data_IF_043058454014
#
_entry.id   IF_043058454014
#
_cell.length_a   1.000
_cell.length_b   1.000
_cell.length_c   1.000
_cell.angle_alpha   90.00
_cell.angle_beta   90.00
_cell.angle_gamma   90.00
#
_symmetry.space_group_name_H-M   'P 1'
#
loop_
_entity.id
_entity.type
_entity.pdbx_description
1 polymer ?
#
# COMPACT_ATOMS: atom_id res chain seq x y z
N UNK A 1 10.83 61.18 1.94
CA UNK A 1 9.70 60.16 1.86
C UNK A 1 9.89 58.87 2.00
N UNK A 2 9.69 58.07 2.96
CA UNK A 2 9.13 56.38 3.15
C UNK A 2 10.61 56.11 2.76
N UNK A 3 11.44 55.60 3.67
CA UNK A 3 11.59 54.44 4.94
C UNK A 3 11.66 53.07 4.59
N UNK A 4 13.24 52.63 4.94
CA UNK A 4 13.23 50.88 4.96
C UNK A 4 12.97 49.98 4.10
N UNK A 5 14.06 50.03 3.94
CA UNK A 5 13.99 48.35 3.07
C UNK A 5 15.37 47.78 3.81
N UNK A 6 15.49 47.65 5.26
CA UNK A 6 15.95 46.84 5.97
C UNK A 6 15.33 46.25 7.03
N UNK A 7 14.95 45.30 6.64
CA UNK A 7 14.21 44.23 7.48
C UNK A 7 14.72 42.89 7.30
N UNK A 8 16.02 42.60 7.77
CA UNK A 8 16.49 40.90 7.81
C UNK A 8 15.33 39.98 7.66
N UNK A 9 16.16 39.48 6.24
CA UNK A 9 15.45 38.18 5.72
C UNK A 9 16.60 37.30 7.29
N UNK A 10 16.25 37.35 8.12
CA UNK A 10 16.93 36.23 9.28
C UNK A 10 16.80 34.49 8.24
N UNK A 11 17.60 34.70 7.82
CA UNK A 11 17.79 33.02 7.54
C UNK A 11 18.07 32.25 9.29
N UNK A 12 16.99 32.15 9.48
CA UNK A 12 16.53 31.36 10.45
C UNK A 12 17.11 29.84 9.82
N UNK A 13 17.81 29.24 10.17
CA UNK A 13 17.99 27.86 9.77
C UNK A 13 17.03 27.26 10.19
N UNK A 14 15.93 26.60 9.12
CA UNK A 14 14.74 25.73 9.36
C UNK A 14 15.60 24.58 10.03
N UNK A 15 16.03 24.18 10.99
CA UNK A 15 16.02 23.31 11.34
C UNK A 15 15.65 21.93 10.39
N UNK A 16 15.64 21.53 9.46
CA UNK A 16 15.06 20.55 8.87
C UNK A 16 15.48 19.03 9.54
N UNK A 17 14.53 18.71 10.46
CA UNK A 17 14.82 17.25 11.20
C UNK A 17 14.25 16.77 10.14
N UNK A 18 14.73 16.21 9.36
CA UNK A 18 15.04 15.01 8.50
C UNK A 18 14.02 13.70 8.82
N UNK A 19 13.11 13.79 9.63
CA UNK A 19 11.89 12.77 10.07
C UNK A 19 10.98 12.51 9.68
N UNK A 20 10.00 11.86 8.76
CA UNK A 20 9.04 11.43 8.06
C UNK A 20 7.60 12.07 8.56
N UNK A 21 6.77 12.54 8.53
CA UNK A 21 5.76 12.84 9.32
C UNK A 21 4.77 11.06 9.49
N UNK A 22 4.10 11.34 10.76
CA UNK A 22 3.37 10.64 10.37
C UNK A 22 1.78 10.35 10.78
N UNK A 23 0.57 9.59 10.42
CA UNK A 23 -0.31 10.85 9.91
C UNK A 23 -1.70 9.76 10.48
N UNK A 24 -2.58 10.34 11.22
CA UNK A 24 -4.13 9.60 11.83
C UNK A 24 -4.93 10.43 10.62
N UNK A 25 -5.06 9.35 10.02
CA UNK A 25 -6.24 9.58 8.75
C UNK A 25 -7.59 9.07 9.47
N UNK A 26 -8.46 9.92 8.54
CA UNK A 26 -10.17 9.25 8.46
C UNK A 26 -10.73 10.05 7.35
N UNK A 27 -11.42 8.79 6.59
CA UNK A 27 -12.00 9.13 5.77
C UNK A 27 -13.15 8.06 5.30
N UNK A 28 -14.27 8.36 4.45
CA UNK A 28 -16.04 7.87 4.57
C UNK A 28 -15.49 6.23 4.92
N UNK A 29 -14.53 5.83 3.95
CA UNK A 29 -14.59 4.08 4.42
C UNK A 29 -13.42 3.02 4.88
N UNK A 30 -12.37 3.76 5.25
CA UNK A 30 -11.30 3.84 6.36
C UNK A 30 -10.13 2.54 4.75
N UNK A 31 -10.05 4.02 4.14
CA UNK A 31 -9.15 3.48 2.51
C UNK A 31 -8.16 2.80 2.96
N UNK A 32 -7.25 1.94 1.96
CA UNK A 32 -5.77 1.58 2.58
C UNK A 32 -4.86 2.15 2.81
N UNK A 33 -5.20 3.99 2.12
CA UNK A 33 -4.07 5.16 2.31
C UNK A 33 -4.61 5.34 3.80
N UNK A 34 -5.54 5.77 4.36
CA UNK A 34 -5.47 6.19 5.50
C UNK A 34 -5.28 4.89 6.56
N UNK A 35 -5.80 3.20 6.22
CA UNK A 35 -5.51 2.73 7.26
C UNK A 35 -3.97 2.24 7.22
N UNK A 36 -3.31 2.54 6.09
CA UNK A 36 -1.41 2.76 6.01
C UNK A 36 -0.46 3.52 6.71
N UNK A 37 -1.38 5.07 6.60
CA UNK A 37 -0.81 5.84 8.09
C UNK A 37 -1.13 5.65 9.00
N UNK A 38 -2.57 4.92 9.42
CA UNK A 38 -2.69 5.17 10.71
C UNK A 38 -2.13 3.77 11.33
N UNK A 39 -1.93 2.87 10.58
CA UNK A 39 -1.30 1.76 11.24
C UNK A 39 0.36 2.58 11.74
N UNK A 40 0.73 2.68 10.62
CA UNK A 40 2.42 2.97 10.66
C UNK A 40 2.68 3.81 12.01
N UNK A 41 1.40 4.92 11.83
CA UNK A 41 1.56 5.67 12.91
C UNK A 41 1.29 5.32 14.55
N UNK A 42 0.72 4.33 14.51
CA UNK A 42 0.46 3.36 15.77
C UNK A 42 1.58 2.18 15.71
N UNK A 43 2.21 1.68 14.85
CA UNK A 43 3.60 1.37 14.70
C UNK A 43 4.75 1.90 16.13
N UNK A 44 4.66 2.88 14.79
CA UNK A 44 6.06 4.57 15.34
C UNK A 44 5.68 4.67 16.82
N UNK A 45 4.56 4.97 17.31
CA UNK A 45 4.29 5.19 19.02
C UNK A 45 4.22 3.84 19.49
N UNK A 46 4.27 2.87 18.96
CA UNK A 46 5.13 1.47 19.91
C UNK A 46 6.22 1.59 19.85
N UNK A 47 7.23 1.51 18.79
CA UNK A 47 8.43 1.89 18.83
C UNK A 47 9.30 2.95 20.00
N UNK A 48 8.52 4.49 20.16
CA UNK A 48 8.90 5.20 20.61
C UNK A 48 8.77 5.08 22.25
N UNK A 49 7.28 4.24 22.44
CA UNK A 49 7.27 3.40 23.92
C UNK A 49 7.84 2.69 24.64
N UNK A 50 8.52 1.70 23.46
CA UNK A 50 9.84 0.70 23.66
C UNK A 50 11.06 1.78 24.06
N UNK A 51 11.16 2.46 23.17
CA UNK A 51 12.63 3.37 23.05
C UNK A 51 12.40 3.68 25.06
N UNK A 52 11.11 4.46 25.17
CA UNK A 52 11.17 4.79 26.32
C UNK A 52 11.57 4.13 27.89
N UNK A 53 11.19 3.11 27.63
CA UNK A 53 10.54 2.02 28.50
C UNK A 53 12.10 0.75 28.49
N UNK A 54 13.10 0.85 27.61
CA UNK A 54 14.04 -0.20 27.06
C UNK A 54 14.85 1.02 25.96
N UNK A 55 15.88 1.69 26.55
CA UNK A 55 16.72 2.46 25.85
C UNK A 55 17.57 2.35 24.40
N UNK A 56 17.56 2.20 23.48
CA UNK A 56 18.44 1.79 22.67
C UNK A 56 19.75 0.97 22.99
N UNK A 57 19.57 0.47 22.61
CA UNK A 57 20.74 -1.12 22.78
C UNK A 57 22.21 -0.71 21.82
N UNK A 58 22.62 0.57 21.76
CA UNK A 58 23.22 1.40 20.63
C UNK A 58 24.61 0.52 21.01
N UNK A 59 24.91 -0.67 21.57
CA UNK A 59 26.37 -0.82 21.74
C UNK A 59 26.61 -2.02 21.24
N UNK A 60 27.68 -1.67 20.04
CA UNK A 60 28.00 -2.97 18.93
C UNK A 60 28.64 -3.66 19.57
N UNK A 61 27.88 -4.84 20.07
CA UNK A 61 28.61 -5.80 21.11
C UNK A 61 28.54 -7.12 20.06
N UNK A 62 29.82 -7.10 19.66
CA UNK A 62 29.90 -8.73 18.61
C UNK A 62 29.96 -9.43 19.76
N UNK A 63 29.19 -9.57 21.11
CA UNK A 63 29.05 -10.71 22.17
C UNK A 63 27.75 -11.60 21.85
N UNK A 64 27.86 -12.50 22.22
CA UNK A 64 26.37 -13.75 21.56
C UNK A 64 25.53 -13.17 22.05
N UNK A 65 24.93 -13.05 23.39
CA UNK A 65 23.93 -13.11 24.07
C UNK A 65 23.33 -11.31 23.16
N UNK A 66 24.12 -10.23 23.13
CA UNK A 66 23.08 -8.98 22.60
C UNK A 66 22.45 -9.43 21.61
N UNK A 67 23.40 -10.34 20.60
CA UNK A 67 22.79 -10.55 19.15
C UNK A 67 21.58 -11.43 19.15
N UNK A 68 21.49 -11.91 20.13
CA UNK A 68 20.57 -13.22 20.10
C UNK A 68 19.45 -12.61 21.10
N UNK A 69 19.73 -11.78 21.77
CA UNK A 69 18.44 -11.06 22.39
C UNK A 69 18.12 -9.93 21.06
N UNK A 70 18.70 -9.43 20.16
CA UNK A 70 18.06 -8.52 19.37
C UNK A 70 17.56 -9.50 18.61
N UNK A 71 17.80 -10.46 18.15
CA UNK A 71 16.85 -11.14 16.82
C UNK A 71 16.02 -11.81 18.01
N UNK A 72 15.95 -12.19 19.14
CA UNK A 72 14.33 -12.53 19.77
C UNK A 72 13.31 -11.96 19.84
N UNK A 73 14.07 -10.25 19.90
CA UNK A 73 13.37 -9.52 20.39
C UNK A 73 12.41 -9.14 18.54
N UNK A 74 13.67 -9.27 17.84
CA UNK A 74 12.49 -8.72 16.39
C UNK A 74 11.88 -10.29 16.00
N UNK A 75 11.83 -11.04 16.21
CA UNK A 75 11.32 -12.54 15.84
C UNK A 75 10.06 -12.83 16.76
N UNK A 76 9.86 -12.63 18.56
CA UNK A 76 9.17 -12.61 19.03
C UNK A 76 8.11 -11.80 19.24
N UNK A 77 8.56 -10.49 19.20
CA UNK A 77 7.47 -9.32 18.87
C UNK A 77 7.58 -8.62 17.97
N UNK A 78 8.45 -8.11 17.46
CA UNK A 78 8.39 -7.19 16.26
C UNK A 78 7.66 -7.92 14.93
N UNK A 79 7.87 -9.25 14.37
CA UNK A 79 7.77 -9.80 13.19
C UNK A 79 5.99 -10.47 13.53
N UNK A 80 5.78 -10.68 15.00
CA UNK A 80 3.75 -11.24 14.90
C UNK A 80 3.62 -9.82 15.05
N UNK A 81 3.91 -8.75 15.27
CA UNK A 81 3.20 -7.17 15.29
C UNK A 81 3.58 -6.65 13.62
N UNK A 82 3.91 -7.05 13.60
CA UNK A 82 4.02 -6.48 11.73
C UNK A 82 3.01 -7.88 10.94
N UNK A 83 3.17 -9.02 11.35
CA UNK A 83 2.09 -9.91 10.67
C UNK A 83 0.55 -9.46 10.59
N UNK A 84 0.34 -8.88 12.31
CA UNK A 84 -0.75 -8.59 12.56
C UNK A 84 -1.26 -7.17 11.74
N UNK A 85 -0.40 -6.54 11.74
CA UNK A 85 -0.57 -5.28 11.33
C UNK A 85 -0.82 -5.58 9.50
N UNK A 86 -0.18 -6.18 9.00
CA UNK A 86 -0.20 -6.94 7.45
C UNK A 86 -1.66 -7.18 7.38
N UNK A 87 -2.21 -8.04 8.24
CA UNK A 87 -3.16 -8.99 8.32
C UNK A 87 -4.54 -7.75 8.53
N UNK A 88 -4.25 -6.41 9.60
CA UNK A 88 -5.33 -5.79 9.45
C UNK A 88 -5.63 -4.70 8.20
N UNK A 89 -4.10 -4.29 7.81
CA UNK A 89 -4.30 -3.76 6.60
C UNK A 89 -5.06 -4.14 5.14
N UNK A 90 -4.92 -5.66 5.36
CA UNK A 90 -5.45 -6.95 4.29
C UNK A 90 -6.72 -6.95 4.37
N UNK A 91 -7.22 -6.84 5.74
CA UNK A 91 -8.85 -7.32 5.62
C UNK A 91 -9.78 -6.22 5.92
N UNK A 92 -9.27 -5.65 7.08
CA UNK A 92 -9.77 -4.18 7.44
C UNK A 92 -10.05 -3.36 6.42
N UNK A 93 -8.49 -2.57 5.94
CA UNK A 93 -8.36 -1.84 5.26
C UNK A 93 -8.46 -1.90 3.68
N UNK A 94 -8.39 -3.13 3.22
CA UNK A 94 -8.42 -3.69 1.83
C UNK A 94 -9.71 -4.43 1.61
N UNK A 95 -9.91 -5.66 1.83
CA UNK A 95 -11.29 -6.13 1.68
C UNK A 95 -12.64 -5.33 2.45
N UNK A 96 -12.49 -4.93 3.55
CA UNK A 96 -13.13 -4.25 4.46
C UNK A 96 -13.51 -2.74 3.51
N UNK A 97 -12.25 -2.11 3.15
CA UNK A 97 -12.70 -1.00 2.61
C UNK A 97 -13.68 -1.14 1.24
N UNK A 98 -13.15 -2.17 0.32
CA UNK A 98 -14.20 -2.28 -0.82
C UNK A 98 -15.42 -2.67 -0.54
N UNK A 99 -15.54 -3.81 0.56
CA UNK A 99 -16.92 -3.99 0.62
C UNK A 99 -17.92 -2.99 1.65
N UNK A 100 -17.27 -1.73 2.11
CA UNK A 100 -17.91 -0.81 2.41
C UNK A 100 -18.33 0.38 1.60
N UNK A 101 -17.29 0.34 0.38
CA UNK A 101 -17.41 1.53 -0.95
C UNK A 101 -18.75 0.59 -1.88
N UNK A 102 -18.99 -0.44 -1.66
CA UNK A 102 -19.82 -0.86 -3.13
C UNK A 102 -21.62 -0.84 -1.79
N UNK A 103 -22.28 -0.73 -2.85
CA UNK A 103 -23.42 -0.39 -2.56
C UNK A 103 -24.14 -1.80 -2.15
N UNK A 104 -24.03 -2.78 -2.36
CA UNK A 104 -24.52 -4.20 -2.96
C UNK A 104 -24.33 -4.98 -1.81
N UNK A 105 -23.54 -4.65 -0.90
CA UNK A 105 -22.43 -5.44 -0.10
C UNK A 105 -23.05 -5.02 1.23
N UNK A 106 -22.58 -5.60 2.29
CA UNK A 106 -22.89 -5.28 3.86
C UNK A 106 -21.98 -6.08 4.57
N UNK A 107 -20.51 -4.88 5.22
CA UNK A 107 -19.84 -5.25 6.48
C UNK A 107 -19.92 -5.82 7.51
N UNK A 108 -19.64 -7.03 7.72
CA UNK A 108 -19.94 -7.68 9.06
C UNK A 108 -19.14 -7.76 10.23
N UNK A 109 -17.80 -7.21 10.17
CA UNK A 109 -16.65 -7.24 10.56
C UNK A 109 -15.32 -8.06 9.82
N UNK A 110 -14.49 -8.33 10.80
CA UNK A 110 -12.81 -9.31 10.28
C UNK A 110 -12.84 -10.27 11.95
N UNK A 111 -12.27 -11.43 10.97
CA UNK A 111 -11.95 -11.79 12.27
C UNK A 111 -10.38 -11.96 11.60
N UNK A 112 -9.69 -11.79 13.29
CA UNK A 112 -8.06 -11.91 13.20
C UNK A 112 -7.15 -12.90 14.04
N UNK A 113 -6.47 -13.58 13.67
CA UNK A 113 -5.77 -14.79 14.45
C UNK A 113 -4.34 -14.52 14.60
N UNK A 114 -3.86 -14.61 16.33
CA UNK A 114 -2.84 -14.52 16.86
C UNK A 114 -1.69 -14.60 15.72
N UNK A 115 -0.45 -13.82 15.28
CA UNK A 115 0.22 -14.41 14.51
C UNK A 115 1.41 -15.42 14.91
N UNK A 116 1.96 -16.00 14.53
CA UNK A 116 2.74 -17.29 14.72
C UNK A 116 3.81 -16.36 15.32
N UNK A 117 4.95 -16.52 16.77
CA UNK A 117 4.20 -18.09 17.07
C UNK A 117 3.51 -18.38 18.18
N UNK A 118 2.38 -17.00 17.93
CA UNK A 118 1.31 -17.01 19.31
C UNK A 118 -0.22 -17.66 18.55
N UNK A 119 -0.45 -18.10 17.27
CA UNK A 119 -1.62 -18.61 16.83
C UNK A 119 -1.23 -19.08 15.63
N UNK A 120 -1.96 -19.38 14.77
CA UNK A 120 -2.34 -19.75 13.11
C UNK A 120 -1.72 -18.72 12.17
N UNK A 121 -1.75 -17.68 12.89
CA UNK A 121 -1.96 -16.48 11.83
C UNK A 121 -2.47 -15.68 10.68
N UNK A 122 -3.14 -15.01 9.95
CA UNK A 122 -4.01 -14.80 8.86
C UNK A 122 -5.58 -13.77 9.60
N UNK A 123 -6.56 -13.80 8.64
CA UNK A 123 -7.64 -12.99 8.89
C UNK A 123 -8.51 -13.53 7.69
N UNK A 124 -9.94 -13.04 8.06
CA UNK A 124 -10.84 -13.41 7.28
C UNK A 124 -11.99 -11.57 7.37
N UNK A 125 -12.41 -11.17 6.26
CA UNK A 125 -13.41 -10.08 6.37
C UNK A 125 -14.69 -11.00 5.59
N UNK A 126 -15.67 -10.50 6.86
CA UNK A 126 -17.05 -11.39 6.66
C UNK A 126 -18.06 -10.07 6.07
N UNK A 127 -18.58 -10.73 5.23
CA UNK A 127 -19.43 -9.38 4.18
C UNK A 127 -20.44 -10.10 3.60
N UNK A 128 -21.89 -9.80 3.64
CA UNK A 128 -22.93 -10.17 2.94
C UNK A 128 -23.32 -9.47 1.67
N UNK A 129 -23.59 -9.97 0.72
CA UNK A 129 -24.03 -9.08 -1.13
C UNK A 129 -25.56 -9.31 -0.54
N UNK A 130 -25.75 -8.49 -1.72
CA UNK A 130 -27.91 -8.96 -2.86
C UNK A 130 -27.56 -9.88 -3.41
N UNK A 131 -28.39 -10.92 -4.07
CA UNK A 131 -28.40 -11.25 -5.36
C UNK A 131 -27.98 -10.18 -6.69
N UNK A 132 -28.43 -9.28 -6.37
CA UNK A 132 -28.02 -8.44 -8.10
C UNK A 132 -26.79 -7.92 -7.29
N UNK A 133 -25.56 -8.92 -7.19
CA UNK A 133 -24.23 -8.02 -6.96
C UNK A 133 -23.07 -8.50 -8.30
N UNK A 134 -22.40 -7.72 -9.28
CA UNK A 134 -21.79 -8.19 -9.85
C UNK A 134 -20.53 -8.89 -9.73
N UNK A 135 -20.21 -9.37 -10.65
CA UNK A 135 -18.80 -10.32 -10.91
C UNK A 135 -17.46 -9.25 -10.37
N UNK A 136 -17.44 -7.87 -11.41
CA UNK A 136 -16.41 -7.59 -11.34
C UNK A 136 -16.17 -6.94 -9.56
N UNK A 137 -17.58 -6.31 -8.90
CA UNK A 137 -17.61 -5.89 -7.56
C UNK A 137 -17.06 -6.58 -6.76
N UNK A 138 -17.40 -8.22 -6.78
CA UNK A 138 -16.85 -9.48 -5.98
C UNK A 138 -15.30 -9.73 -6.47
N UNK A 139 -14.93 -9.35 -7.48
CA UNK A 139 -13.38 -9.39 -7.71
C UNK A 139 -12.74 -8.18 -7.29
N UNK A 140 -13.11 -7.08 -7.60
CA UNK A 140 -12.21 -6.04 -6.64
C UNK A 140 -12.49 -6.10 -4.91
N UNK A 141 -13.36 -6.93 -4.98
CA UNK A 141 -13.51 -6.94 -3.30
C UNK A 141 -12.02 -8.15 -2.92
N UNK A 142 -11.80 -9.31 -3.92
CA UNK A 142 -11.10 -10.40 -3.59
C UNK A 142 -9.79 -9.73 -3.86
N UNK A 143 -8.97 -8.59 -4.96
CA UNK A 143 -7.81 -8.52 -4.77
C UNK A 143 -7.47 -6.93 -3.84
N UNK A 144 -8.73 -7.07 -3.03
CA UNK A 144 -8.62 -5.57 -2.17
C UNK A 144 -7.30 -5.78 -1.35
N UNK A 145 -7.38 -6.98 -0.63
CA UNK A 145 -6.32 -7.04 0.72
C UNK A 145 -4.74 -6.96 0.01
N UNK A 146 -4.55 -7.65 -1.03
CA UNK A 146 -2.84 -7.42 -2.15
C UNK A 146 -2.42 -6.21 -2.62
N UNK A 147 -3.83 -5.28 -2.75
CA UNK A 147 -4.17 -3.67 -2.82
C UNK A 147 -3.36 -3.12 -1.69
N UNK A 148 -4.08 -3.34 -0.90
CA UNK A 148 -4.32 -2.37 0.52
C UNK A 148 -2.67 -2.93 1.19
N UNK A 149 -1.71 -4.14 0.91
CA UNK A 149 -0.66 -4.23 1.41
C UNK A 149 0.66 -3.89 0.49
N UNK A 150 0.40 -3.31 -1.06
CA UNK A 150 1.14 -2.61 -1.88
C UNK A 150 1.00 -0.90 -1.20
N UNK A 151 -0.24 -0.89 -1.16
CA UNK A 151 -0.39 0.64 -0.39
C UNK A 151 0.80 0.67 0.95
N UNK A 152 0.58 0.21 1.85
CA UNK A 152 1.32 -0.11 3.02
C UNK A 152 2.86 0.00 3.01
N UNK A 153 3.15 -1.35 2.27
CA UNK A 153 4.56 -1.21 1.46
C UNK A 153 5.55 -0.03 0.77
N UNK A 154 4.58 0.82 0.01
CA UNK A 154 4.89 2.32 -0.61
C UNK A 154 4.89 3.33 0.40
N UNK A 155 3.79 3.65 1.24
CA UNK A 155 3.85 4.51 2.29
C UNK A 155 5.11 4.28 3.30
N UNK A 156 5.30 3.08 3.91
CA UNK A 156 6.27 2.91 4.80
C UNK A 156 7.58 3.23 3.73
N UNK A 157 7.61 2.68 2.60
CA UNK A 157 8.81 3.17 1.91
C UNK A 157 9.15 4.46 1.41
N UNK A 158 8.08 5.07 1.13
CA UNK A 158 8.52 6.46 1.31
C UNK A 158 8.25 7.24 2.52
N UNK A 159 8.52 7.14 4.03
CA UNK A 159 9.10 7.26 4.58
C UNK A 159 10.87 7.13 5.20
N UNK A 160 11.19 6.12 4.38
CA UNK A 160 12.24 5.97 4.47
C UNK A 160 12.88 6.49 3.73
N UNK A 161 12.54 6.79 2.22
CA UNK A 161 12.62 7.05 1.37
C UNK A 161 13.28 8.42 1.79
N UNK A 162 12.02 9.74 2.94
CA UNK A 162 12.86 10.76 3.49
C UNK A 162 13.76 10.97 4.66
N UNK A 163 13.54 9.60 5.56
CA UNK A 163 14.06 9.75 6.91
C UNK A 163 15.68 8.86 6.34
N UNK A 164 16.39 8.80 5.00
CA UNK A 164 17.51 8.14 4.37
C UNK A 164 17.44 6.94 5.39
N UNK A 165 17.03 6.60 6.57
CA UNK A 165 17.51 5.38 7.09
C UNK A 165 16.14 4.09 7.65
N UNK A 166 16.20 2.80 7.74
CA UNK A 166 15.47 2.07 7.97
C UNK A 166 15.29 1.62 9.46
N UNK A 167 14.42 1.28 10.86
CA UNK A 167 14.29 0.90 11.78
C UNK A 167 14.42 -0.60 11.34
N UNK A 168 14.99 -1.78 11.92
CA UNK A 168 14.96 -2.98 11.89
C UNK A 168 13.30 -3.31 12.24
N UNK A 169 12.87 -2.84 13.27
CA UNK A 169 11.51 -2.95 13.73
C UNK A 169 10.37 -2.79 12.52
N UNK A 170 10.34 -2.13 11.84
CA UNK A 170 9.42 -1.69 10.71
C UNK A 170 9.97 -2.44 9.80
N UNK A 171 11.61 -3.28 9.78
CA UNK A 171 12.04 -3.15 8.44
C UNK A 171 10.89 -5.05 7.75
N UNK A 172 10.85 -5.65 8.60
CA UNK A 172 9.61 -6.96 8.62
C UNK A 172 8.44 -6.98 8.12
N UNK A 173 7.66 -5.60 8.38
CA UNK A 173 6.87 -5.00 7.99
C UNK A 173 6.37 -4.84 6.70
N UNK A 174 7.52 -4.05 5.66
CA UNK A 174 8.26 -4.10 4.50
C UNK A 174 7.74 -5.48 3.58
N UNK A 175 9.12 -6.37 4.35
CA UNK A 175 9.46 -7.69 3.73
C UNK A 175 7.93 -8.34 3.49
N UNK A 176 6.98 -8.61 4.78
CA UNK A 176 5.83 -9.13 5.01
C UNK A 176 4.46 -7.90 4.21
N UNK A 177 4.29 -7.11 4.05
CA UNK A 177 3.51 -6.51 3.00
C UNK A 177 4.04 -6.27 1.45
N UNK A 178 5.15 -7.03 1.23
CA UNK A 178 5.51 -6.77 -0.23
C UNK A 178 5.89 -8.20 -1.11
N UNK A 179 5.63 -9.28 0.43
CA UNK A 179 5.93 -10.66 -0.19
C UNK A 179 4.70 -11.61 -0.01
N UNK A 180 3.66 -11.11 0.82
CA UNK A 180 2.64 -11.06 0.64
C UNK A 180 1.82 -11.96 -0.33
N UNK A 181 1.58 -11.21 -0.84
CA UNK A 181 0.67 -11.97 -2.38
C UNK A 181 1.63 -12.92 -3.18
N UNK A 182 3.05 -12.79 -2.81
CA UNK A 182 3.73 -13.69 -3.48
C UNK A 182 3.77 -14.94 -2.78
N UNK A 183 4.06 -14.89 -1.20
CA UNK A 183 3.72 -15.94 -1.01
C UNK A 183 2.19 -16.46 -0.48
N UNK A 184 1.54 -15.97 -0.79
CA UNK A 184 -0.03 -16.71 -0.93
C UNK A 184 -0.53 -17.07 -2.30
N UNK A 185 0.30 -16.79 -3.34
CA UNK A 185 0.29 -17.50 -4.63
C UNK A 185 1.05 -18.94 -4.49
N UNK A 186 1.99 -19.30 -3.77
CA UNK A 186 2.97 -19.95 -3.73
C UNK A 186 2.31 -20.99 -2.76
N UNK A 187 1.43 -20.67 -1.75
CA UNK A 187 0.81 -21.45 -0.57
C UNK A 187 -0.11 -22.14 -1.12
N UNK A 188 -1.14 -21.23 -2.23
CA UNK A 188 -2.42 -22.06 -2.86
C UNK A 188 -1.84 -23.08 -3.91
N UNK A 189 -2.86 -24.56 -3.71
CA UNK A 189 -2.58 -25.78 -4.62
C UNK A 189 -3.36 -25.67 -5.59
N UNK A 190 -3.05 -26.03 -6.90
CA UNK A 190 -3.09 -26.28 -8.35
C UNK A 190 -4.59 -27.02 -7.85
N UNK A 191 -4.40 -27.99 -7.20
CA UNK A 191 -6.26 -28.85 -6.37
C UNK A 191 -7.17 -28.17 -6.46
N UNK A 192 -6.88 -26.84 -5.53
CA UNK A 192 -8.02 -25.68 -5.13
C UNK A 192 -8.55 -24.98 -6.36
N UNK A 193 -7.46 -25.03 -6.89
CA UNK A 193 -8.22 -23.93 -8.34
C UNK A 193 -9.45 -24.40 -9.33
N UNK A 194 -9.02 -26.09 -9.23
CA UNK A 194 -10.04 -26.82 -10.16
C UNK A 194 -11.19 -27.36 -8.90
N UNK A 195 -11.31 -27.63 -7.85
CA UNK A 195 -12.67 -27.99 -6.93
C UNK A 195 -14.14 -27.14 -6.78
N UNK A 196 -14.74 -27.38 -6.24
CA UNK A 196 -15.59 -26.37 -6.59
C UNK A 196 -15.70 -26.11 -4.81
N UNK A 197 -15.18 -26.45 -4.07
CA UNK A 197 -15.14 -26.14 -2.92
C UNK A 197 -14.56 -24.27 -2.68
N UNK A 198 -15.12 -23.50 -1.92
CA UNK A 198 -14.96 -21.99 -1.81
C UNK A 198 -14.33 -21.81 -0.81
N UNK A 199 -12.61 -22.15 -0.97
CA UNK A 199 -11.90 -21.75 -0.37
C UNK A 199 -11.73 -20.34 -0.46
N UNK A 200 -12.17 -19.47 0.49
CA UNK A 200 -11.93 -18.01 0.84
C UNK A 200 -10.63 -17.84 0.33
N UNK A 201 -9.81 -18.09 -0.52
CA UNK A 201 -8.76 -18.15 -1.19
C UNK A 201 -8.51 -16.79 -2.23
N UNK A 202 -8.09 -15.93 -2.14
CA UNK A 202 -7.96 -14.50 -3.47
C UNK A 202 -7.58 -15.01 -4.54
N UNK A 203 -6.42 -15.50 -4.05
CA UNK A 203 -5.84 -16.12 -5.56
C UNK A 203 -6.85 -17.15 -6.29
N UNK A 204 -6.97 -18.21 -5.60
CA UNK A 204 -8.48 -18.85 -6.17
C UNK A 204 -9.70 -18.06 -7.07
N UNK A 205 -10.01 -17.28 -6.13
CA UNK A 205 -11.06 -16.51 -6.22
C UNK A 205 -11.02 -15.89 -7.60
N UNK A 206 -9.65 -15.06 -7.58
CA UNK A 206 -9.49 -13.92 -8.42
C UNK A 206 -9.25 -14.78 -9.87
N UNK A 207 -8.69 -16.02 -10.28
CA UNK A 207 -8.47 -16.76 -11.12
C UNK A 207 -9.62 -17.20 -11.40
N UNK A 208 -10.63 -17.71 -11.10
CA UNK A 208 -12.06 -17.86 -11.08
C UNK A 208 -12.68 -16.93 -11.81
N UNK A 209 -12.86 -15.88 -11.13
CA UNK A 209 -13.66 -14.59 -11.10
C UNK A 209 -13.56 -13.88 -12.62
N UNK A 210 -11.59 -13.65 -13.16
CA UNK A 210 -11.39 -13.29 -14.07
C UNK A 210 -11.49 -14.16 -15.24
N UNK A 211 -11.32 -15.63 -14.95
CA UNK A 211 -11.66 -16.65 -16.53
C UNK A 211 -12.71 -16.17 -17.07
N UNK A 212 -14.08 -16.29 -15.54
CA UNK A 212 -15.50 -16.16 -15.94
C UNK A 212 -15.87 -14.59 -16.59
N UNK A 213 -15.50 -13.39 -16.24
CA UNK A 213 -15.23 -12.33 -17.13
C UNK A 213 -14.55 -12.83 -18.44
N UNK A 214 -13.66 -13.25 -18.67
CA UNK A 214 -13.07 -13.03 -19.52
C UNK A 214 -12.56 -14.40 -20.09
N UNK A 215 -13.61 -14.76 -20.74
CA UNK A 215 -13.58 -16.95 -20.80
C UNK A 215 -13.03 -17.18 -22.10
N UNK A 216 -12.41 -16.37 -22.96
CA UNK A 216 -11.45 -16.90 -23.90
C UNK A 216 -10.30 -16.35 -24.11
N UNK A 217 -10.08 -15.57 -22.75
CA UNK A 217 -8.28 -16.10 -21.99
C UNK A 217 -8.27 -17.15 -20.65
N UNK A 218 -7.12 -17.59 -20.61
CA UNK A 218 -7.33 -18.35 -19.37
C UNK A 218 -5.77 -17.75 -18.12
N UNK A 219 -6.26 -17.20 -17.53
CA UNK A 219 -5.61 -17.10 -16.15
C UNK A 219 -5.11 -18.15 -15.55
N UNK A 220 -3.95 -18.71 -15.32
CA UNK A 220 -3.71 -19.72 -14.43
C UNK A 220 -2.92 -19.64 -13.20
N UNK A 221 -3.20 -20.56 -12.18
CA UNK A 221 -2.26 -20.34 -11.17
C UNK A 221 -0.73 -20.22 -11.08
N UNK A 222 0.03 -20.45 -12.31
CA UNK A 222 1.29 -20.27 -12.76
C UNK A 222 1.63 -19.37 -13.51
N UNK A 223 0.79 -18.82 -14.15
CA UNK A 223 1.05 -17.35 -14.78
C UNK A 223 0.94 -16.19 -13.23
N UNK A 224 -0.02 -16.44 -12.38
CA UNK A 224 0.24 -15.19 -11.16
C UNK A 224 1.44 -15.65 -10.75
N UNK A 225 1.74 -16.93 -10.19
CA UNK A 225 3.00 -16.95 -9.51
C UNK A 225 4.40 -16.56 -10.01
N UNK A 226 4.11 -17.15 -11.76
CA UNK A 226 4.87 -16.04 -12.64
C UNK A 226 5.63 -14.79 -12.85
N UNK A 227 4.79 -14.14 -12.68
CA UNK A 227 4.07 -12.62 -12.26
C UNK A 227 4.61 -12.30 -11.22
N UNK A 228 4.00 -12.87 -9.96
CA UNK A 228 4.56 -12.40 -8.38
C UNK A 228 5.82 -12.52 -8.26
N UNK A 229 6.64 -13.37 -8.79
CA UNK A 229 8.49 -13.45 -9.09
C UNK A 229 8.70 -11.98 -8.83
N UNK A 230 8.20 -11.73 -10.08
CA UNK A 230 8.85 -10.27 -9.74
C UNK A 230 9.08 -8.87 -9.05
N UNK A 231 7.90 -9.70 -7.99
CA UNK A 231 8.24 -8.81 -6.76
C UNK A 231 9.72 -8.72 -6.06
N UNK A 232 10.14 -9.81 -5.75
CA UNK A 232 11.68 -9.85 -5.50
C UNK A 232 12.84 -9.42 -5.77
N UNK A 233 12.61 -8.61 -7.04
CA UNK A 233 13.27 -7.54 -7.71
C UNK A 233 13.47 -6.53 -7.15
N UNK A 234 12.52 -6.11 -6.30
CA UNK A 234 12.53 -4.79 -5.15
C UNK A 234 13.83 -4.80 -4.43
N UNK A 235 14.39 -3.80 -4.86
CA UNK A 235 15.42 -3.52 -3.91
C UNK A 235 15.01 -2.82 -2.78
N UNK A 236 14.37 -2.78 -2.69
CA UNK A 236 13.96 -2.43 -0.86
C UNK A 236 13.93 -3.54 0.27
N UNK A 237 13.21 -4.77 -0.60
CA UNK A 237 13.17 -5.84 -0.15
C UNK A 237 14.59 -6.40 0.48
N UNK A 238 15.74 -5.69 -0.05
CA UNK A 238 17.11 -6.10 0.36
C UNK A 238 17.60 -5.34 1.21
N UNK A 239 17.17 -3.62 1.24
CA UNK A 239 17.72 -2.96 2.09
C UNK A 239 16.69 -2.70 3.62
N UNK A 240 15.28 -3.90 3.74
CA UNK A 240 15.28 -4.22 4.36
C UNK A 240 15.81 -5.41 5.66
N UNK A 241 15.78 -6.53 4.36
CA UNK A 241 16.23 -7.33 4.71
C UNK A 241 17.54 -7.26 5.59
N UNK A 242 18.96 -6.35 5.16
CA UNK A 242 19.69 -5.93 5.92
C UNK A 242 19.40 -5.05 6.47
N UNK A 243 18.67 -4.15 7.08
CA UNK A 243 18.52 -3.33 8.08
C UNK A 243 17.90 -4.44 9.25
N UNK A 244 17.39 -5.56 9.13
CA UNK A 244 17.36 -6.41 10.05
C UNK A 244 18.27 -7.18 10.80
N UNK A 245 19.22 -7.32 9.84
CA UNK A 245 20.52 -8.23 10.25
C UNK A 245 21.71 -6.94 10.49
N UNK A 246 21.46 -5.68 10.19
CA UNK A 246 22.57 -4.46 10.92
C UNK A 246 22.15 -4.37 12.12
N UNK A 247 20.87 -4.16 12.67
CA UNK A 247 20.32 -4.21 13.96
C UNK A 247 20.56 -5.35 14.78
N UNK A 248 20.10 -6.95 14.17
CA UNK A 248 20.79 -8.22 15.12
C UNK A 248 21.88 -8.32 15.37
N UNK A 249 23.16 -7.56 14.74
CA UNK A 249 24.60 -7.50 14.70
C UNK A 249 25.24 -5.75 15.76
N UNK A 250 24.19 -4.97 15.34
CA UNK A 250 25.08 -3.32 15.41
C UNK A 250 23.91 -2.71 16.50
N UNK A 251 22.56 -3.29 16.59
CA UNK A 251 21.38 -2.16 17.59
C UNK A 251 21.33 -1.03 16.40
N UNK A 252 21.46 -0.43 15.65
CA UNK A 252 21.50 0.66 14.91
C UNK A 252 20.43 0.11 13.66
N UNK A 253 19.95 1.92 13.45
CA UNK A 253 19.08 2.08 11.95
C UNK A 253 19.89 1.54 11.14
N UNK A 254 19.82 0.87 9.84
CA UNK A 254 20.66 0.91 8.55
C UNK A 254 20.06 1.99 7.92
N UNK A 255 21.14 2.71 7.40
CA UNK A 255 20.94 3.77 5.87
C UNK A 255 19.98 3.03 4.96
N UNK A 256 19.33 3.80 4.21
CA UNK A 256 18.12 3.47 3.25
C UNK A 256 19.12 3.70 1.93
N UNK A 257 19.59 2.68 1.15
CA UNK A 257 20.67 2.99 0.46
C UNK A 257 19.88 3.05 -1.27
N UNK A 258 20.30 4.55 -1.45
CA UNK A 258 19.79 4.80 -2.81
C UNK A 258 20.75 5.41 -3.75
N UNK A 259 20.40 5.29 -5.33
CA UNK A 259 21.35 5.60 -5.95
C UNK A 259 21.86 7.44 -5.84
N UNK A 260 22.89 7.90 -5.77
CA UNK A 260 23.21 9.13 -5.83
C UNK A 260 23.00 9.86 -7.13
N UNK A 261 22.19 10.74 -7.70
CA UNK A 261 22.35 11.37 -8.78
C UNK A 261 22.50 12.82 -8.61
N UNK A 262 22.98 13.46 -7.39
CA UNK A 262 23.34 14.29 -7.10
C UNK A 262 23.67 15.02 -5.69
N UNK A 263 23.70 15.78 -5.27
CA UNK A 263 23.89 16.43 -3.79
C UNK A 263 23.35 16.20 -3.23
N UNK A 264 21.83 16.34 -3.63
CA UNK A 264 20.54 16.39 -2.65
C UNK A 264 19.45 15.34 -3.34
N UNK A 265 19.62 14.74 -4.39
CA UNK A 265 18.83 13.79 -5.12
C UNK A 265 19.33 12.45 -5.27
N UNK A 266 18.61 11.33 -4.34
CA UNK A 266 18.67 9.72 -4.68
C UNK A 266 17.82 9.47 -5.15
N UNK A 267 17.70 8.04 -6.00
CA UNK A 267 16.95 7.51 -6.80
C UNK A 267 16.88 6.09 -6.27
N UNK A 268 15.84 5.32 -6.02
CA UNK A 268 15.90 3.71 -5.71
C UNK A 268 14.67 3.58 -6.86
N UNK A 269 14.96 2.71 -7.88
CA UNK A 269 13.99 1.62 -8.90
C UNK A 269 13.59 0.52 -7.51
N UNK A 270 12.07 0.38 -8.33
CA UNK A 270 11.24 -1.14 -7.57
C UNK A 270 10.56 -1.60 -8.95
N UNK A 271 10.39 -2.87 -9.05
CA UNK A 271 9.00 -3.44 -9.47
C UNK A 271 8.47 -3.71 -8.64
N UNK A 272 7.20 -4.12 -9.03
CA UNK A 272 6.41 -4.87 -8.51
C UNK A 272 5.08 -5.54 -9.42
N UNK A 273 4.49 -6.07 -8.74
CA UNK A 273 2.88 -6.65 -9.68
C UNK A 273 1.93 -6.94 -8.82
N UNK A 274 0.86 -6.36 -9.85
CA UNK A 274 -0.51 -6.74 -8.97
C UNK A 274 -1.43 -7.54 -9.19
N UNK A 275 -2.72 -7.38 -9.19
CA UNK A 275 -3.76 -8.07 -9.22
C UNK A 275 -4.20 -7.13 -9.54
N UNK A 276 -5.10 -6.92 -10.83
CA UNK A 276 -6.03 -5.95 -10.73
C UNK A 276 -7.74 -6.53 -11.37
N UNK A 277 -8.40 -6.01 -11.46
CA UNK A 277 -10.03 -6.72 -12.06
C UNK A 277 -10.17 -6.83 -13.36
N UNK A 278 -8.92 -6.74 -14.08
CA UNK A 278 -8.91 -7.13 -15.39
C UNK A 278 -7.74 -7.87 -15.80
N UNK A 279 -6.62 -7.93 -15.26
CA UNK A 279 -5.62 -9.01 -15.13
C UNK A 279 -4.40 -8.37 -14.23
N UNK A 280 -3.21 -9.14 -14.76
CA UNK A 280 -1.63 -8.85 -13.72
C UNK A 280 -1.61 -7.56 -14.34
N UNK A 281 -0.97 -6.64 -13.61
CA UNK A 281 -0.11 -5.37 -13.67
C UNK A 281 0.87 -5.32 -13.23
N UNK A 282 2.09 -5.25 -13.99
CA UNK A 282 3.61 -4.57 -13.51
C UNK A 282 3.70 -3.45 -13.38
N UNK A 283 4.45 -2.79 -12.36
CA UNK A 283 4.29 -1.26 -11.93
C UNK A 283 6.28 -1.26 -11.46
N UNK A 284 6.30 0.00 -12.28
CA UNK A 284 7.87 0.21 -12.57
C UNK A 284 8.17 1.93 -10.95
N UNK A 285 8.00 1.23 -9.94
CA UNK A 285 7.51 2.01 -8.65
C UNK A 285 9.40 3.15 -9.09
N UNK A 286 9.06 4.18 -9.10
CA UNK A 286 10.51 5.05 -8.58
C UNK A 286 10.32 6.06 -6.96
N UNK A 287 11.01 5.80 -6.58
CA UNK A 287 11.59 6.29 -5.26
C UNK A 287 12.62 7.88 -5.43
N UNK A 288 12.14 9.08 -5.77
CA UNK A 288 13.11 10.03 -5.01
C UNK A 288 13.02 10.46 -3.52
N UNK A 289 14.46 10.75 -3.38
CA UNK A 289 14.29 11.86 -2.52
C UNK A 289 15.10 12.95 -2.37
N UNK A 290 14.33 14.17 -2.63
CA UNK A 290 14.73 15.35 -3.07
C UNK A 290 14.92 16.23 -1.24
N UNK A 291 15.99 16.27 -0.66
CA UNK A 291 16.69 17.37 0.05
C UNK A 291 15.34 16.99 1.26
N UNK A 292 15.59 15.72 1.05
CA UNK A 292 15.06 14.43 3.04
C UNK A 292 13.40 15.11 2.47
N UNK A 293 12.94 15.19 1.15
CA UNK A 293 11.26 14.61 1.17
C UNK A 293 11.45 13.40 -0.16
N UNK A 294 10.23 12.80 0.42
CA UNK A 294 9.87 11.83 -1.04
C UNK A 294 9.21 12.16 -1.80
N UNK A 295 9.83 11.53 -2.98
CA UNK A 295 8.85 11.88 -4.66
C UNK A 295 8.88 10.64 -4.57
N UNK A 296 7.36 10.07 -4.95
CA UNK A 296 7.01 8.86 -5.53
C UNK A 296 6.24 8.72 -7.02
N UNK A 297 6.93 8.69 -7.96
CA UNK A 297 6.13 8.15 -9.33
C UNK A 297 5.92 6.20 -9.30
N UNK A 298 5.41 6.53 -10.39
CA UNK A 298 5.25 4.63 -11.02
C UNK A 298 4.58 5.35 -12.47
N UNK A 299 5.38 3.82 -13.33
CA UNK A 299 4.53 3.57 -14.30
C UNK A 299 3.57 2.25 -14.41
N UNK A 300 2.80 1.82 -14.79
CA UNK A 300 2.48 0.73 -14.98
C UNK A 300 1.98 0.28 -15.92
N UNK A 301 1.80 -1.12 -16.51
CA UNK A 301 1.43 -1.76 -17.80
C UNK A 301 1.15 -3.15 -17.65
N UNK A 302 -0.15 -3.60 -18.10
CA UNK A 302 0.26 -5.49 -18.32
C UNK A 302 -0.91 -5.71 -19.55
N UNK A 303 -1.21 -6.71 -19.94
CA UNK A 303 -2.00 -6.80 -20.82
C UNK A 303 -2.86 -8.77 -20.61
N UNK A 304 -3.64 -8.46 -21.05
CA UNK A 304 -4.85 -9.82 -20.47
C UNK A 304 -6.26 -9.64 -21.83
N UNK A 305 -6.94 -10.24 -21.97
CA UNK A 305 -8.12 -10.49 -22.68
C UNK A 305 -7.65 -9.73 -24.20
N UNK A 306 -6.72 -9.86 -24.60
CA UNK A 306 -6.08 -9.32 -25.93
C UNK A 306 -6.15 -7.39 -25.65
N UNK A 307 -6.02 -7.02 -24.59
CA UNK A 307 -6.48 -5.21 -24.21
C UNK A 307 -4.61 -5.40 -23.73
N UNK A 308 -4.20 -4.24 -23.95
CA UNK A 308 -2.99 -3.52 -23.59
C UNK A 308 -3.31 -2.32 -22.69
N UNK A 309 -2.97 -2.63 -21.01
CA UNK A 309 -3.25 -1.43 -20.38
C UNK A 309 -2.37 -0.97 -19.69
N UNK A 310 -2.75 0.17 -19.09
CA UNK A 310 -1.43 1.10 -18.40
C UNK A 310 -1.76 2.52 -17.83
N UNK A 311 -1.10 2.99 -17.02
CA UNK A 311 -1.12 4.16 -16.13
C UNK A 311 0.02 5.19 -15.48
N UNK A 312 -0.09 5.82 -14.78
CA UNK A 312 1.29 6.98 -14.15
C UNK A 312 0.48 7.32 -13.17
N UNK A 313 1.48 7.36 -12.09
CA UNK A 313 1.16 8.17 -10.84
C UNK A 313 2.26 9.30 -10.28
N UNK A 314 1.85 10.29 -9.46
CA UNK A 314 2.79 10.76 -8.67
C UNK A 314 2.24 11.41 -7.45
N UNK A 315 3.10 11.18 -6.69
CA UNK A 315 2.92 11.54 -5.27
C UNK A 315 4.15 12.41 -5.21
N UNK A 316 3.66 13.66 -4.36
CA UNK A 316 4.88 14.30 -3.75
C UNK A 316 4.01 15.38 -2.65
N UNK A 317 3.85 15.09 -1.53
CA UNK A 317 3.32 14.96 -0.40
C UNK A 317 4.24 16.79 0.65
N UNK A 318 4.76 17.34 -0.27
CA UNK A 318 5.41 18.63 0.16
C UNK A 318 6.39 19.05 -0.74
N UNK A 319 5.18 19.95 -1.78
CA UNK A 319 5.91 20.08 -2.54
C UNK A 319 6.08 21.59 -2.45
N UNK A 320 5.36 21.95 -2.14
CA UNK A 320 5.41 23.71 -1.46
C UNK A 320 5.43 23.84 -0.12
N UNK A 321 5.87 25.25 0.35
CA UNK A 321 5.99 25.47 1.74
C UNK A 321 5.66 26.72 1.78
N UNK A 322 4.26 27.73 2.47
CA UNK A 322 4.27 28.88 2.73
C UNK A 322 3.75 28.97 4.19
N UNK A 323 5.18 29.85 5.21
CA UNK A 323 4.95 30.07 6.42
C UNK A 323 4.60 28.28 7.18
N UNK A 324 2.89 28.32 7.80
CA UNK A 324 2.55 27.26 8.83
C UNK A 324 1.96 26.10 7.79
N UNK A 325 1.90 26.65 6.51
CA UNK A 325 1.24 25.70 5.53
C UNK A 325 2.45 25.16 4.64
N UNK A 326 2.31 23.08 4.37
CA UNK A 326 3.07 22.80 3.01
C UNK A 326 1.67 22.28 2.17
N UNK A 327 1.82 22.77 0.92
CA UNK A 327 0.80 21.63 -0.25
C UNK A 327 2.00 21.10 -1.03
N UNK A 328 1.32 19.53 -1.33
CA UNK A 328 1.16 18.58 -1.96
C UNK A 328 0.66 18.04 -3.37
N UNK A 329 0.95 17.07 -3.67
CA UNK A 329 0.21 16.82 -4.77
C UNK A 329 -0.12 14.94 -5.07
N UNK A 330 -1.16 14.28 -5.26
CA UNK A 330 -1.04 13.25 -5.46
C UNK A 330 -1.86 12.93 -7.29
N UNK A 331 -1.63 12.39 -8.35
CA UNK A 331 -1.87 12.40 -9.36
C UNK A 331 -2.05 10.67 -9.84
N UNK A 332 -3.09 10.48 -10.41
CA UNK A 332 -3.46 9.55 -10.73
C UNK A 332 -3.84 9.19 -12.80
N UNK A 333 -3.04 8.20 -13.58
CA UNK A 333 -4.11 8.67 -14.97
C UNK A 333 -3.60 7.04 -15.22
N UNK A 334 -4.36 6.44 -15.89
CA UNK A 334 -4.56 5.07 -16.46
C UNK A 334 -5.44 4.92 -17.95
N UNK A 335 -5.31 3.92 -18.69
CA UNK A 335 -5.75 3.94 -19.88
C UNK A 335 -6.47 1.94 -19.04
N UNK A 336 -7.50 1.33 -19.16
CA UNK A 336 -7.62 0.23 -18.52
C UNK A 336 -9.14 -0.08 -19.16
N UNK A 337 -9.30 -1.09 -19.08
CA UNK A 337 -10.46 -2.20 -19.68
C UNK A 337 -11.92 -1.23 -18.99
N UNK A 338 -12.79 -1.55 -19.39
CA UNK A 338 -14.19 -1.30 -18.61
C UNK A 338 -14.58 -2.64 -18.13
N UNK A 339 -13.84 -2.35 -17.01
CA UNK A 339 -13.94 -3.99 -16.42
C UNK A 339 -15.15 -4.14 -15.66
N UNK A 340 -16.09 -3.09 -15.38
CA UNK A 340 -17.59 -3.10 -14.31
C UNK A 340 -18.38 -4.23 -15.87
N UNK A 341 -18.73 -5.18 -14.77
CA UNK A 341 -20.20 -5.56 -15.69
C UNK A 341 -21.79 -5.97 -15.68
N UNK A 342 -22.16 -5.75 -16.39
CA UNK A 342 -23.62 -6.36 -15.88
C UNK A 342 -24.19 -7.51 -15.32
N UNK A 343 -22.63 -8.42 -15.50
CA UNK A 343 -22.85 -9.99 -15.20
C UNK A 343 -22.96 -9.99 -14.06
N UNK A 344 -24.08 -10.46 -13.35
CA UNK A 344 -24.51 -11.15 -12.03
C UNK A 344 -22.98 -11.81 -11.64
N UNK A 345 -22.97 -12.46 -10.11
CA UNK A 345 -22.69 -13.51 -9.78
C UNK A 345 -23.23 -14.62 -9.80
N UNK A 346 -24.28 -14.54 -9.42
CA UNK A 346 -25.74 -15.25 -9.19
C UNK A 346 -25.62 -16.72 -11.02
N UNK A 347 -25.22 -15.89 -11.87
CA UNK A 347 -25.38 -15.87 -13.37
C UNK A 347 -24.40 -16.73 -13.70
N UNK A 348 -22.94 -15.99 -13.15
CA UNK A 348 -22.04 -17.08 -13.32
C UNK A 348 -21.48 -17.84 -12.56
N UNK A 349 -22.49 -17.92 -11.70
CA UNK A 349 -22.25 -20.04 -10.83
C UNK A 349 -23.11 -20.53 -11.86
N UNK A 350 -23.91 -20.40 -12.33
CA UNK A 350 -25.20 -21.05 -13.08
C UNK A 350 -24.53 -21.63 -14.31
N UNK A 351 -23.41 -20.83 -14.64
CA UNK A 351 -22.63 -20.89 -15.44
C UNK A 351 -22.80 -20.20 -16.95
N UNK A 352 -23.78 -18.58 -16.84
CA UNK A 352 -23.39 -18.02 -17.75
C UNK A 352 -22.41 -17.52 -18.12
N UNK A 353 -22.45 -17.08 -19.27
CA UNK A 353 -21.29 -16.11 -19.61
C UNK A 353 -21.85 -14.90 -20.11
N UNK A 354 -20.99 -13.65 -20.27
CA UNK A 354 -21.18 -12.39 -20.31
C UNK A 354 -21.96 -12.46 -22.02
N UNK A 355 -23.06 -11.33 -22.16
CA UNK A 355 -23.64 -11.23 -23.54
C UNK A 355 -22.27 -10.67 -24.38
N UNK A 356 -22.56 -10.77 -25.82
CA UNK A 356 -21.94 -9.96 -26.83
C UNK A 356 -22.08 -8.97 -26.55
N UNK A 357 -22.66 -7.78 -26.03
CA UNK A 357 -22.31 -6.14 -25.84
C UNK A 357 -21.83 -6.00 -24.46
N UNK A 358 -21.98 -6.87 -23.16
CA UNK A 358 -20.92 -6.93 -22.27
C UNK A 358 -19.54 -7.29 -22.30
N UNK A 359 -19.45 -8.24 -23.55
CA UNK A 359 -17.73 -8.75 -23.66
C UNK A 359 -17.49 -7.39 -24.24
N UNK A 360 -18.10 -7.04 -25.76
CA UNK A 360 -17.61 -5.30 -26.27
C UNK A 360 -17.12 -4.30 -25.30
N UNK A 361 -18.26 -3.93 -24.64
CA UNK A 361 -17.43 -2.99 -23.35
C UNK A 361 -16.41 -3.42 -22.85
N UNK A 362 -16.13 -5.29 -22.06
CA UNK A 362 -15.04 -5.37 -21.57
C UNK A 362 -13.77 -4.98 -22.53
N UNK A 363 -13.98 -5.58 -23.73
CA UNK A 363 -12.98 -5.00 -24.58
C UNK A 363 -12.97 -3.65 -24.88
N UNK A 364 -13.17 -2.77 -24.44
CA UNK A 364 -12.72 -1.02 -24.84
C UNK A 364 -11.68 -0.39 -23.86
N UNK A 365 -11.07 -0.02 -23.99
CA UNK A 365 -10.36 0.94 -23.32
C UNK A 365 -11.01 1.83 -22.86
N UNK A 366 -10.42 2.66 -21.61
CA UNK A 366 -10.84 3.89 -21.28
C UNK A 366 -9.78 4.63 -20.37
N UNK A 367 -9.74 5.93 -20.84
CA UNK A 367 -8.97 6.75 -19.76
C UNK A 367 -9.49 7.04 -18.29
N UNK A 368 -8.83 8.00 -17.78
CA UNK A 368 -9.15 8.10 -17.04
C UNK A 368 -8.37 8.78 -15.26
N UNK A 369 -8.40 8.82 -14.57
CA UNK A 369 -7.55 9.50 -13.75
C UNK A 369 -8.13 9.86 -12.32
N UNK A 370 -7.21 10.57 -10.96
CA UNK A 370 -7.30 10.78 -10.29
C UNK A 370 -6.29 11.84 -9.68
N UNK A 371 -6.86 13.34 -9.04
CA UNK A 371 -5.62 14.27 -8.92
C UNK A 371 -6.25 14.88 -7.38
N UNK A 372 -5.65 14.80 -6.52
CA UNK A 372 -5.73 15.51 -5.19
C UNK A 372 -4.42 16.72 -5.14
N UNK A 373 -5.13 17.20 -4.05
CA UNK A 373 -4.06 18.47 -3.44
C UNK A 373 -4.15 17.65 -1.94
N UNK A 374 -2.97 17.36 -1.34
CA UNK A 374 -2.21 17.34 -0.25
C UNK A 374 -2.36 18.49 0.48
N UNK A 375 -2.98 19.45 1.88
CA UNK A 375 -2.33 20.05 2.91
C UNK A 375 -2.05 19.58 4.27
N UNK A 376 -1.19 20.38 4.53
CA UNK A 376 -0.43 20.11 6.04
C UNK A 376 -0.77 21.92 6.65
N UNK A 377 -1.17 21.78 7.72
CA UNK A 377 -1.41 22.75 8.35
C UNK A 377 -0.60 22.28 9.78
N UNK A 378 -0.30 23.70 10.21
CA UNK A 378 0.86 23.87 11.16
C UNK A 378 -0.47 23.93 12.68
N UNK A 379 -0.33 23.44 13.80
CA UNK A 379 -1.24 23.78 14.56
C UNK A 379 -1.03 24.87 15.42
N UNK A 380 0.24 24.29 16.08
CA UNK A 380 1.38 25.40 17.04
C UNK A 380 2.50 25.25 16.96
N UNK A 381 3.31 25.31 17.42
CA UNK A 381 4.70 25.63 17.81
C UNK A 381 5.31 23.93 17.55
N UNK A 382 4.41 22.99 17.92
CA UNK A 382 5.07 21.47 18.34
C UNK A 382 4.74 21.50 16.51
N UNK A 383 5.70 20.35 16.68
CA UNK A 383 5.89 19.22 14.93
C UNK A 383 4.18 18.81 14.73
N UNK A 384 2.97 19.13 15.17
CA UNK A 384 1.75 18.65 14.90
C UNK A 384 1.06 19.66 13.99
N UNK A 385 0.43 19.08 12.75
CA UNK A 385 -0.31 19.24 11.60
C UNK A 385 -1.75 18.86 10.88
N UNK A 386 -2.65 20.04 11.11
CA UNK A 386 -3.98 19.16 10.67
C UNK A 386 -3.15 18.56 8.97
N UNK A 387 -3.79 17.82 8.49
CA UNK A 387 -3.55 17.28 7.75
C UNK A 387 -5.12 17.17 6.19
N UNK A 388 -4.64 17.35 5.20
CA UNK A 388 -6.14 16.90 4.45
C UNK A 388 -5.55 16.57 3.10
N UNK A 389 -6.13 16.04 2.70
CA UNK A 389 -6.25 15.41 1.23
C UNK A 389 -7.35 15.39 0.25
N UNK A 390 -7.76 16.15 -0.64
CA UNK A 390 -8.65 16.51 -1.23
C UNK A 390 -8.77 16.61 -2.37
N UNK A 391 -9.33 15.73 -3.54
CA UNK A 391 -9.32 15.97 -4.98
C UNK A 391 -10.33 15.33 -5.54
N UNK A 392 -10.42 15.00 -6.55
CA UNK A 392 -11.95 14.14 -7.58
C UNK A 392 -11.07 12.95 -8.55
N UNK A 393 -11.46 12.12 -8.83
CA UNK A 393 -11.27 10.83 -9.28
C UNK A 393 -12.62 10.56 -10.13
N UNK A 394 -12.04 9.84 -11.49
CA UNK A 394 -13.24 9.73 -12.96
C UNK A 394 -13.76 7.99 -12.65
N UNK A 395 -14.70 7.63 -12.65
CA UNK A 395 -14.53 5.84 -12.35
C UNK A 395 -13.54 5.00 -13.40
N UNK A 396 -13.52 3.93 -12.55
CA UNK A 396 -12.00 3.28 -12.97
C UNK A 396 -11.63 3.00 -11.68
N UNK A 397 -10.59 1.91 -12.02
CA UNK A 397 -9.81 1.04 -11.12
C UNK A 397 -8.46 2.13 -10.76
N UNK A 398 -8.30 2.59 -9.61
CA UNK A 398 -7.06 2.93 -8.95
C UNK A 398 -6.67 2.30 -7.92
N UNK A 399 -5.68 1.74 -7.39
CA UNK A 399 -5.57 1.32 -5.77
C UNK A 399 -5.78 2.23 -4.66
N UNK A 400 -6.65 1.77 -3.80
CA UNK A 400 -6.77 2.54 -2.66
C UNK A 400 -7.94 3.91 -3.22
N UNK A 401 -8.69 3.69 -4.46
CA UNK A 401 -10.06 4.19 -4.65
C UNK A 401 -10.74 3.43 -4.70
N UNK A 402 -11.93 4.08 -4.65
CA UNK A 402 -14.08 3.95 -4.76
C UNK A 402 -13.69 3.00 -6.36
N UNK A 403 -14.43 2.03 -7.03
CA UNK A 403 -14.60 2.27 -8.33
C UNK A 403 -15.38 3.33 -8.89
N UNK A 404 -16.24 3.86 -8.42
CA UNK A 404 -17.18 5.18 -8.64
C UNK A 404 -16.04 5.77 -9.22
N UNK A 405 -16.33 6.99 -9.59
CA UNK A 405 -15.80 8.35 -9.85
C UNK A 405 -16.77 9.20 -8.54
N UNK A 406 -16.10 10.59 -8.38
CA UNK A 406 -16.38 11.18 -7.18
C UNK A 406 -15.57 11.90 -6.90
N UNK A 407 -15.92 12.49 -5.29
CA UNK A 407 -14.94 13.55 -4.21
C UNK A 407 -14.06 12.28 -3.82
N UNK A 408 -12.71 12.91 -3.78
CA UNK A 408 -12.00 12.08 -2.44
C UNK A 408 -11.49 12.97 -1.26
N UNK A 409 -11.33 12.47 -0.09
CA UNK A 409 -11.81 13.59 0.93
C UNK A 409 -10.84 12.54 2.14
N UNK A 410 -10.27 12.95 2.45
CA UNK A 410 -9.07 12.49 3.39
C UNK A 410 -8.84 13.51 4.58
N UNK A 411 -8.72 13.50 6.05
CA UNK A 411 -8.71 14.39 6.67
C UNK A 411 -7.48 13.68 8.27
N UNK A 412 -6.97 14.59 8.79
CA UNK A 412 -6.49 14.07 10.20
C UNK A 412 -5.58 14.65 10.66
N UNK A 413 -4.85 14.32 11.43
CA UNK A 413 -3.36 14.91 11.81
C UNK A 413 -2.35 14.28 11.80
N UNK A 414 -1.48 15.05 11.51
CA UNK A 414 -0.17 14.48 10.85
C UNK A 414 1.30 15.28 12.05
N UNK A 415 2.07 14.43 12.41
CA UNK A 415 3.03 14.89 13.68
C UNK A 415 4.61 13.96 13.30
N UNK A 416 5.53 15.28 13.19
CA UNK A 416 6.69 14.54 13.02
C UNK A 416 7.10 13.86 14.42
N UNK A 417 7.51 12.67 15.04
CA UNK A 417 8.28 11.94 15.87
C UNK A 417 9.26 11.24 15.86
#
# INVERSE_FOLDING_TARGET
MRRLFSVFCFLLPVLSFAEASYELMIDRYMSPYAGAEDLLTLYRSVEKKEDMLLPPKDLPSRRFWPTVGRWAELSLFWDPLARLTVTLQHELFGHGYRVRSLKDTQFCGIKVDWPLPYGASGGATGFNYREEIKASDILSVVIAGSESEYILANTLNSKWTSDGTIDARVAKLYTNTKLGTLQYAYATKQKDVKGSENSGNDIISYIRLVNAIYPDDHMSLSKVRKAMRWNLVDATIYNAMFASWYYIFTGKKSPHWMIPLGKELYYLPSISTHLAPYGIEYSFDNYLRYKDRAIFAYFKSGSYAGLSYGGFGLQYDEMFKFSSVSYGIRLHTFLQPRFTTSLKLMDLEKGKKPSPKARANLESLRPGGALSIISKYRINDTYTFFYSDIGVKTAGYIPGFQLKGGPVVRIGISGMF
#
